data_IF_266331080024
#
_entry.id   IF_266331080024
#
_cell.length_a   1.000
_cell.length_b   1.000
_cell.length_c   1.000
_cell.angle_alpha   90.00
_cell.angle_beta   90.00
_cell.angle_gamma   90.00
#
_symmetry.space_group_name_H-M   'P 1'
#
loop_
_entity.id
_entity.type
_entity.pdbx_description
1 polymer ?
#
# COMPACT_ATOMS: atom_id res chain seq x y z
N UNK A 1 12.19 32.60 3.19
CA UNK A 1 10.53 31.64 2.77
C UNK A 1 10.04 32.68 1.80
N UNK A 2 9.42 33.19 0.55
CA UNK A 2 8.72 34.08 0.03
C UNK A 2 7.57 34.27 0.64
N UNK A 3 6.28 34.67 0.90
CA UNK A 3 5.16 34.66 1.12
C UNK A 3 4.38 35.28 0.34
N UNK A 4 3.55 35.02 -0.72
CA UNK A 4 2.08 35.72 -1.11
C UNK A 4 1.02 36.45 -0.11
N UNK A 5 1.51 37.85 0.26
CA UNK A 5 0.85 38.24 1.59
C UNK A 5 0.92 37.66 3.02
N UNK A 6 0.22 38.29 4.07
CA UNK A 6 0.46 37.77 4.74
C UNK A 6 -0.15 36.37 5.60
N UNK A 7 -0.30 35.43 4.53
CA UNK A 7 -1.53 34.22 4.21
C UNK A 7 -0.86 32.68 3.92
N UNK A 8 0.29 32.85 2.78
CA UNK A 8 0.24 31.81 2.53
C UNK A 8 1.74 31.81 1.89
N UNK A 9 2.44 30.87 1.53
CA UNK A 9 4.07 30.70 1.37
C UNK A 9 3.69 30.26 -0.50
N UNK A 10 4.73 30.74 -1.02
CA UNK A 10 5.13 31.02 -2.71
C UNK A 10 5.03 29.53 -3.21
N UNK A 11 5.16 28.15 -2.52
CA UNK A 11 5.06 26.81 -2.95
C UNK A 11 3.77 26.47 -2.39
N UNK A 12 2.97 27.20 -1.47
CA UNK A 12 1.22 26.87 -1.69
C UNK A 12 1.08 26.68 -2.62
N UNK A 13 0.98 28.54 -2.63
CA UNK A 13 0.26 28.78 -4.24
C UNK A 13 0.75 28.31 -5.33
N UNK A 14 1.66 27.89 -5.82
CA UNK A 14 2.23 27.08 -7.62
C UNK A 14 1.59 25.80 -6.86
N UNK A 15 1.63 25.33 -5.83
CA UNK A 15 0.84 23.75 -5.73
C UNK A 15 -0.48 23.82 -5.99
N UNK A 16 -1.62 24.62 -5.44
CA UNK A 16 -2.99 24.86 -5.75
C UNK A 16 -3.11 25.34 -7.28
N UNK A 17 -1.97 26.32 -7.88
CA UNK A 17 -1.85 26.26 -9.11
C UNK A 17 -1.84 25.23 -10.07
N UNK A 18 -0.86 24.21 -9.78
CA UNK A 18 -0.84 22.81 -10.16
C UNK A 18 -1.53 22.51 -10.28
N UNK A 19 -3.42 22.02 -9.49
CA UNK A 19 -4.16 21.31 -9.14
C UNK A 19 -4.05 20.34 -8.09
N UNK A 20 -3.04 20.78 -6.93
CA UNK A 20 -3.56 19.90 -5.59
C UNK A 20 -3.85 20.75 -4.94
N UNK A 21 -4.33 19.27 -3.88
CA UNK A 21 -5.22 20.05 -2.84
C UNK A 21 -5.07 19.63 -1.42
N UNK A 22 -5.34 20.34 -0.70
CA UNK A 22 -5.29 20.12 1.24
C UNK A 22 -6.49 19.15 0.94
N UNK A 23 -6.10 18.13 2.14
CA UNK A 23 -7.43 17.58 2.57
C UNK A 23 -9.03 17.98 2.67
N UNK A 24 -8.89 19.65 3.53
CA UNK A 24 -10.21 20.53 3.88
C UNK A 24 -10.59 20.56 2.08
N UNK A 25 -10.28 20.58 1.14
CA UNK A 25 -10.69 21.43 -0.10
C UNK A 25 -11.34 19.80 -0.92
N UNK A 26 -11.28 18.71 -0.33
CA UNK A 26 -11.92 17.64 -1.22
C UNK A 26 -13.24 17.05 -0.28
N UNK A 27 -14.01 17.65 -1.63
CA UNK A 27 -15.61 17.43 -1.28
C UNK A 27 -16.17 16.12 -2.45
N UNK A 28 -17.53 16.17 -2.19
CA UNK A 28 -17.84 14.60 -2.41
C UNK A 28 -18.49 15.36 -4.27
N UNK A 29 -18.16 16.20 -4.77
CA UNK A 29 -18.25 16.88 -5.73
C UNK A 29 -16.94 16.29 -6.66
N UNK A 30 -15.88 16.60 -6.46
CA UNK A 30 -14.59 16.53 -6.57
C UNK A 30 -14.07 14.68 -6.83
N UNK A 31 -14.52 14.07 -5.43
CA UNK A 31 -14.17 12.71 -5.43
C UNK A 31 -15.42 12.07 -6.84
N UNK A 32 -16.84 12.31 -6.73
CA UNK A 32 -17.51 11.64 -8.05
C UNK A 32 -16.78 11.90 -9.13
N UNK A 33 -15.75 13.55 -9.84
CA UNK A 33 -15.73 13.35 -10.89
C UNK A 33 -14.55 12.64 -11.22
N UNK A 34 -13.56 12.04 -10.19
CA UNK A 34 -12.50 11.22 -10.38
C UNK A 34 -13.36 9.74 -10.35
N UNK A 35 -14.22 9.36 -10.29
CA UNK A 35 -14.89 7.87 -9.75
C UNK A 35 -14.65 7.36 -8.37
N UNK A 36 -15.08 8.04 -7.55
CA UNK A 36 -14.69 7.44 -6.66
C UNK A 36 -15.69 7.68 -5.80
N UNK A 37 -16.44 6.31 -5.78
CA UNK A 37 -17.74 6.23 -5.12
C UNK A 37 -18.32 6.18 -3.37
N UNK A 38 -17.33 6.62 -2.90
CA UNK A 38 -17.32 6.06 -1.07
C UNK A 38 -17.32 8.18 -0.82
N UNK A 39 -17.72 7.96 0.66
CA UNK A 39 -17.64 9.07 1.59
C UNK A 39 -16.44 9.95 1.46
N UNK A 40 -16.76 10.79 1.79
CA UNK A 40 -15.52 12.25 1.70
C UNK A 40 -14.73 11.36 3.27
N UNK A 41 -15.20 11.32 4.29
CA UNK A 41 -14.89 11.07 5.58
C UNK A 41 -13.64 9.29 5.38
N UNK A 42 -14.24 8.85 4.59
CA UNK A 42 -13.81 7.50 4.38
C UNK A 42 -11.89 7.81 3.61
N UNK A 43 -12.28 9.00 2.39
CA UNK A 43 -10.97 9.25 1.60
C UNK A 43 -10.48 10.08 2.80
N UNK A 44 -10.58 10.83 3.73
CA UNK A 44 -9.83 11.67 4.91
C UNK A 44 -9.04 10.40 5.39
N UNK A 45 -9.71 9.27 5.90
CA UNK A 45 -9.28 8.31 6.52
C UNK A 45 -8.15 7.46 5.68
N UNK A 46 -8.45 7.50 4.30
CA UNK A 46 -7.24 6.49 3.98
C UNK A 46 -5.64 7.40 3.70
N UNK A 47 -6.16 8.81 3.84
CA UNK A 47 -5.03 10.03 3.67
C UNK A 47 -4.07 9.87 5.46
N UNK A 48 -5.15 9.45 6.47
CA UNK A 48 -4.37 9.32 7.92
C UNK A 48 -4.03 8.23 7.96
N UNK A 49 -4.48 6.90 7.41
CA UNK A 49 -3.39 5.94 7.59
C UNK A 49 -2.91 5.89 6.51
N UNK A 50 -2.33 6.61 5.65
CA UNK A 50 -1.13 6.78 5.23
C UNK A 50 -1.17 5.95 3.68
N UNK A 51 -3.02 5.63 3.37
CA UNK A 51 -2.53 4.94 2.38
C UNK A 51 -2.59 5.70 0.94
N UNK A 52 -3.28 6.81 1.49
CA UNK A 52 -2.32 8.13 0.09
C UNK A 52 -1.43 8.85 0.69
N UNK A 53 -0.49 8.70 -0.08
CA UNK A 53 0.32 9.66 0.30
C UNK A 53 0.56 11.24 0.14
N UNK A 54 0.75 12.37 0.80
CA UNK A 54 1.03 13.59 -0.44
C UNK A 54 1.88 13.48 -0.73
N UNK A 55 1.20 14.13 -1.98
CA UNK A 55 2.76 14.54 -2.70
C UNK A 55 3.63 15.39 -2.65
N UNK A 56 3.15 16.98 -2.04
CA UNK A 56 4.23 18.03 -1.37
C UNK A 56 3.63 18.32 0.09
N UNK A 57 4.10 18.56 0.65
CA UNK A 57 4.25 19.44 1.92
C UNK A 57 4.27 21.28 2.20
N UNK A 58 3.99 22.14 2.35
CA UNK A 58 3.84 23.34 2.00
C UNK A 58 3.41 23.92 3.24
N UNK A 59 3.95 25.31 3.84
CA UNK A 59 3.14 26.19 4.90
C UNK A 59 2.21 27.15 3.91
N UNK A 60 0.70 26.94 4.68
CA UNK A 60 -0.19 27.44 4.19
C UNK A 60 -0.91 28.82 5.48
N UNK A 61 0.19 29.03 6.16
CA UNK A 61 0.07 30.18 7.12
C UNK A 61 1.18 30.88 7.77
N UNK A 62 1.56 31.67 8.58
CA UNK A 62 2.58 32.31 9.00
C UNK A 62 3.49 31.61 10.24
N UNK A 63 1.88 30.38 11.12
CA UNK A 63 2.01 29.17 11.78
C UNK A 63 3.37 28.29 11.60
N UNK A 64 4.41 28.35 10.42
CA UNK A 64 5.04 27.27 10.21
C UNK A 64 4.86 26.10 10.35
N UNK A 65 3.29 25.84 10.19
CA UNK A 65 2.91 24.77 9.89
C UNK A 65 2.62 23.49 8.90
N UNK A 66 3.44 22.76 8.03
CA UNK A 66 3.54 22.02 7.07
C UNK A 66 1.72 21.06 6.60
N UNK A 67 1.45 21.92 5.70
CA UNK A 67 -0.02 20.57 5.26
C UNK A 67 0.38 20.27 4.46
N UNK A 68 -0.23 18.88 4.26
CA UNK A 68 0.20 18.10 2.88
C UNK A 68 -1.36 18.63 1.63
N UNK A 69 -0.81 18.17 0.89
CA UNK A 69 -1.23 18.80 -0.53
C UNK A 69 -1.09 17.50 -1.48
N UNK A 70 -2.55 16.72 -1.79
CA UNK A 70 -2.70 15.49 -2.26
C UNK A 70 -3.27 15.51 -3.80
N UNK A 71 -2.64 14.85 -4.72
CA UNK A 71 -2.64 14.96 -6.32
C UNK A 71 -4.02 14.58 -6.49
N UNK A 72 -5.47 14.85 -7.16
CA UNK A 72 -6.23 14.67 -7.54
C UNK A 72 -6.05 13.07 -8.13
N UNK A 73 -5.25 12.89 -9.32
CA UNK A 73 -4.85 12.06 -9.78
C UNK A 73 -4.68 10.31 -8.96
N UNK A 74 -4.35 11.00 -7.65
CA UNK A 74 -4.29 9.62 -6.59
C UNK A 74 -5.76 9.35 -6.59
N UNK A 75 -6.94 9.62 -6.40
CA UNK A 75 -8.11 9.62 -6.56
C UNK A 75 -8.36 8.22 -7.70
N UNK A 76 -8.21 8.58 -8.82
CA UNK A 76 -8.17 7.40 -9.89
C UNK A 76 -7.42 6.29 -9.76
N UNK A 77 -6.38 6.96 -9.09
CA UNK A 77 -5.02 5.71 -8.96
C UNK A 77 -5.63 4.61 -7.88
N UNK A 78 -6.05 4.88 -7.28
CA UNK A 78 -6.93 4.42 -5.99
C UNK A 78 -7.80 3.48 -6.32
N UNK A 79 -8.96 4.41 -7.26
CA UNK A 79 -10.05 3.42 -7.74
C UNK A 79 -10.09 2.60 -8.35
N UNK A 80 -8.66 2.46 -9.60
CA UNK A 80 -8.41 1.32 -10.29
C UNK A 80 -7.42 0.37 -10.00
N UNK A 81 -6.66 0.73 -8.91
CA UNK A 81 -5.50 -0.10 -8.39
C UNK A 81 -5.44 -0.68 -6.94
N UNK A 82 -6.39 -0.16 -5.93
CA UNK A 82 -6.65 -0.78 -4.82
C UNK A 82 -7.72 -1.20 -4.31
N UNK A 83 -8.29 -1.85 -3.56
CA UNK A 83 -9.07 -2.92 -2.69
C UNK A 83 -10.20 -2.20 -1.83
N UNK A 84 -10.47 -0.76 -2.41
CA UNK A 84 -11.62 0.12 -1.70
C UNK A 84 -13.22 -0.51 -0.91
N UNK A 85 -13.09 -1.19 -1.71
CA UNK A 85 -14.56 -1.98 -1.20
C UNK A 85 -14.31 -2.52 -0.08
N UNK A 86 -13.12 -3.61 0.00
CA UNK A 86 -12.31 -4.03 1.58
C UNK A 86 -12.20 -2.89 2.48
N UNK A 87 -11.30 -2.18 2.20
CA UNK A 87 -11.03 -1.08 2.73
C UNK A 87 -11.84 -0.20 3.32
N UNK A 88 -13.02 -0.16 2.67
CA UNK A 88 -13.93 0.76 3.40
C UNK A 88 -14.95 0.02 4.30
N UNK A 89 -15.53 -1.44 4.24
CA UNK A 89 -15.47 -2.28 5.13
C UNK A 89 -14.86 -2.30 6.51
N UNK A 90 -13.62 -2.08 6.46
CA UNK A 90 -13.16 -2.22 7.32
C UNK A 90 -12.97 -1.03 8.01
N UNK A 91 -13.04 0.77 7.43
CA UNK A 91 -13.72 1.59 8.00
C UNK A 91 -14.75 1.57 8.65
N UNK A 92 -16.07 1.37 8.01
CA UNK A 92 -16.78 0.79 8.71
C UNK A 92 -16.94 -0.57 10.01
N UNK A 93 -16.26 -0.69 10.65
CA UNK A 93 -16.04 -1.54 11.36
C UNK A 93 -16.69 -2.93 10.90
N UNK A 94 -16.92 -2.72 10.07
CA UNK A 94 -17.55 -4.62 9.39
C UNK A 94 -16.90 -5.47 9.28
N UNK A 95 -15.33 -5.54 9.34
CA UNK A 95 -14.49 -6.16 9.07
C UNK A 95 -13.28 -6.43 10.01
N UNK A 96 -12.72 -7.56 10.37
CA UNK A 96 -11.25 -7.31 10.85
C UNK A 96 -10.21 -7.73 10.13
N UNK A 97 -8.91 -7.43 9.91
CA UNK A 97 -7.58 -7.26 9.54
C UNK A 97 -7.87 -8.31 9.32
N UNK A 98 -8.04 -9.67 10.23
CA UNK A 98 -7.87 -11.08 10.12
C UNK A 98 -8.77 -11.70 9.15
N UNK A 99 -10.36 -11.20 9.08
CA UNK A 99 -10.86 -11.53 8.10
C UNK A 99 -10.74 -11.01 6.85
N UNK A 100 -10.05 -9.89 6.41
CA UNK A 100 -9.48 -9.39 5.13
C UNK A 100 -8.80 -10.13 4.60
N UNK A 101 -7.48 -10.71 5.69
CA UNK A 101 -6.74 -11.80 4.83
C UNK A 101 -6.84 -13.00 4.68
N UNK A 102 -8.21 -13.72 5.03
CA UNK A 102 -9.08 -14.96 4.66
C UNK A 102 -9.30 -14.99 3.90
N UNK A 103 -10.43 -13.54 3.54
CA UNK A 103 -10.89 -12.99 2.01
C UNK A 103 -10.52 -12.99 0.88
N UNK A 104 -9.12 -12.30 1.27
CA UNK A 104 -7.98 -12.21 0.07
C UNK A 104 -6.86 -13.34 -0.14
N UNK A 105 -7.20 -14.69 0.80
CA UNK A 105 -6.91 -15.96 0.64
C UNK A 105 -5.18 -15.50 0.89
N UNK A 106 -4.75 -15.11 2.05
CA UNK A 106 -3.44 -14.32 2.32
C UNK A 106 -3.29 -15.59 3.00
N UNK A 107 -2.22 -16.15 3.12
CA UNK A 107 -1.23 -17.37 3.74
C UNK A 107 -0.06 -17.30 4.09
N UNK A 108 0.65 -18.03 5.09
CA UNK A 108 2.22 -17.91 5.19
C UNK A 108 2.78 -19.37 4.46
N UNK A 109 3.78 -19.44 4.15
CA UNK A 109 4.10 -20.63 3.24
C UNK A 109 6.26 -20.61 3.80
N UNK A 110 6.44 -21.80 3.63
CA UNK A 110 7.91 -21.94 4.17
C UNK A 110 8.09 -22.42 2.41
N UNK A 111 9.18 -21.60 1.94
CA UNK A 111 9.44 -22.46 0.84
C UNK A 111 11.40 -22.51 0.53
N UNK A 112 12.16 -23.60 -0.28
CA UNK A 112 12.85 -23.27 -0.48
C UNK A 112 12.80 -22.68 -2.16
N UNK A 113 14.22 -22.02 -1.98
CA UNK A 113 14.12 -21.24 -3.19
C UNK A 113 15.78 -21.39 -4.12
N UNK A 114 15.95 -22.06 -4.95
CA UNK A 114 17.22 -22.26 -5.80
C UNK A 114 18.14 -20.75 -5.79
N UNK A 115 19.11 -21.18 -5.16
CA UNK A 115 20.24 -19.95 -5.02
C UNK A 115 20.67 -18.88 -6.30
N UNK A 116 20.54 -20.07 -7.71
CA UNK A 116 20.77 -19.11 -8.62
C UNK A 116 19.59 -18.31 -9.03
N UNK A 117 18.27 -18.19 -8.43
CA UNK A 117 17.44 -17.20 -8.32
C UNK A 117 18.00 -16.28 -7.77
N UNK A 118 19.03 -16.20 -7.18
CA UNK A 118 19.28 -14.57 -6.08
C UNK A 118 21.19 -14.27 -6.85
N UNK A 119 21.25 -15.45 -7.84
CA UNK A 119 22.78 -15.02 -8.39
C UNK A 119 23.42 -15.55 -7.51
N UNK A 120 23.58 -16.30 -6.34
CA UNK A 120 24.27 -16.98 -5.76
C UNK A 120 24.73 -18.20 -5.74
N UNK A 121 25.83 -18.78 -5.87
CA UNK A 121 26.31 -20.46 -5.74
C UNK A 121 26.06 -20.74 -4.71
N UNK A 122 24.87 -21.28 -4.15
CA UNK A 122 25.12 -22.20 -2.75
C UNK A 122 23.67 -23.21 -2.98
N UNK A 123 23.74 -23.72 -2.35
CA UNK A 123 22.48 -24.64 -1.77
C UNK A 123 20.98 -23.98 -1.92
N UNK A 124 19.92 -24.47 -2.09
CA UNK A 124 18.53 -23.72 -1.94
C UNK A 124 18.69 -23.11 -0.86
N UNK A 125 17.92 -22.06 -0.21
CA UNK A 125 18.14 -21.39 0.77
C UNK A 125 16.36 -21.61 0.81
N UNK A 126 15.94 -21.54 2.89
CA UNK A 126 14.53 -21.53 2.85
C UNK A 126 14.41 -20.28 2.91
N UNK A 127 13.53 -19.78 2.71
CA UNK A 127 12.48 -18.40 2.99
C UNK A 127 10.98 -18.77 3.42
N UNK A 128 10.42 -17.83 4.09
CA UNK A 128 9.45 -17.74 5.22
C UNK A 128 8.78 -16.39 4.56
N UNK A 129 7.85 -16.93 3.47
CA UNK A 129 7.29 -15.64 2.62
C UNK A 129 5.98 -15.66 3.00
N UNK A 130 5.36 -14.64 2.50
CA UNK A 130 3.38 -14.66 2.56
C UNK A 130 3.62 -14.85 1.31
N UNK A 131 2.16 -16.08 0.91
CA UNK A 131 1.63 -16.60 -0.06
C UNK A 131 0.18 -15.36 -0.14
N UNK A 132 0.24 -15.38 -1.71
CA UNK A 132 -1.11 -14.52 -2.40
C UNK A 132 -1.02 -14.76 -3.30
N UNK A 133 -2.19 -15.23 -4.38
CA UNK A 133 -2.40 -15.92 -5.35
C UNK A 133 -1.52 -17.04 -5.74
N UNK A 134 -0.66 -16.77 -6.52
CA UNK A 134 0.62 -17.64 -7.48
C UNK A 134 2.01 -17.04 -6.81
N UNK A 135 1.95 -16.28 -5.79
CA UNK A 135 3.38 -15.56 -5.49
C UNK A 135 3.72 -15.48 -3.94
N UNK A 136 5.01 -16.13 -3.94
CA UNK A 136 5.46 -16.00 -2.81
C UNK A 136 6.31 -14.84 -2.27
N UNK A 137 5.88 -13.78 -1.86
CA UNK A 137 6.41 -12.51 -1.28
C UNK A 137 7.74 -12.59 -0.03
N UNK A 138 8.53 -12.26 -0.24
CA UNK A 138 9.74 -12.68 0.69
C UNK A 138 9.81 -10.85 1.23
N UNK A 139 9.79 -9.67 0.30
CA UNK A 139 9.34 -8.54 0.32
C UNK A 139 8.33 -7.99 -0.37
N UNK A 140 8.70 -6.44 -0.01
CA UNK A 140 7.37 -5.43 -0.19
C UNK A 140 7.72 -5.39 -2.52
N UNK A 141 9.11 -5.79 -2.61
CA UNK A 141 9.65 -5.43 -3.80
C UNK A 141 10.03 -6.79 -4.77
N UNK A 142 9.66 -8.04 -3.68
CA UNK A 142 10.44 -9.33 -3.94
C UNK A 142 9.59 -10.72 -3.83
N UNK A 143 9.14 -11.37 -5.24
CA UNK A 143 8.35 -12.23 -4.98
C UNK A 143 8.99 -12.95 -6.19
N UNK A 144 8.48 -14.51 -5.30
CA UNK A 144 8.64 -15.61 -6.20
C UNK A 144 7.96 -16.92 -6.79
N UNK A 145 7.78 -16.84 -8.02
CA UNK A 145 6.06 -17.57 -8.32
C UNK A 145 6.33 -19.10 -8.16
N UNK A 146 5.54 -19.14 -7.28
CA UNK A 146 5.58 -20.76 -6.59
C UNK A 146 4.94 -22.09 -7.04
N UNK A 147 4.66 -22.32 -8.98
CA UNK A 147 4.74 -23.45 -9.76
C UNK A 147 6.97 -22.83 -10.48
N UNK A 148 7.25 -22.12 -10.21
CA UNK A 148 8.58 -21.88 -10.75
C UNK A 148 9.96 -23.38 -10.55
N UNK A 149 10.34 -23.89 -11.38
CA UNK A 149 10.78 -25.21 -11.06
C UNK A 149 12.05 -25.02 -10.21
N UNK A 150 12.27 -23.53 -9.76
CA UNK A 150 13.51 -22.94 -8.69
C UNK A 150 13.17 -23.00 -7.57
N UNK A 151 11.40 -23.07 -6.90
CA UNK A 151 10.91 -23.23 -5.94
C UNK A 151 9.97 -24.68 -5.28
N UNK A 152 10.02 -24.37 -4.06
CA UNK A 152 9.85 -25.89 -3.60
C UNK A 152 9.06 -25.22 -2.49
N UNK A 153 7.98 -24.96 -2.34
CA UNK A 153 7.09 -24.93 -1.24
C UNK A 153 7.00 -25.74 -0.25
N UNK A 154 7.64 -26.03 0.63
CA UNK A 154 7.46 -27.07 2.24
C UNK A 154 6.41 -27.24 2.94
N UNK A 155 5.49 -26.24 3.47
CA UNK A 155 4.37 -26.16 4.19
C UNK A 155 3.61 -24.83 3.69
N UNK A 156 2.73 -24.61 4.03
CA UNK A 156 1.71 -23.84 4.20
C UNK A 156 0.55 -23.50 5.46
N UNK A 157 0.42 -22.14 5.77
CA UNK A 157 -0.17 -21.92 7.11
C UNK A 157 -1.32 -21.09 6.67
N UNK A 158 -2.27 -20.77 6.82
CA UNK A 158 -3.58 -20.40 7.07
C UNK A 158 -2.86 -18.90 8.37
N UNK A 159 -2.32 -19.24 9.22
CA UNK A 159 -2.20 -18.54 10.38
C UNK A 159 -0.40 -17.97 10.12
N UNK A 160 0.04 -16.81 11.21
CA UNK A 160 1.27 -16.54 10.92
C UNK A 160 2.05 -17.66 12.04
N UNK A 161 2.98 -18.67 11.70
CA UNK A 161 3.57 -19.71 12.54
C UNK A 161 3.93 -18.53 14.02
N UNK A 162 3.85 -19.40 15.00
CA UNK A 162 4.25 -18.39 16.67
C UNK A 162 5.99 -19.10 16.10
N UNK A 163 6.32 -19.89 16.02
CA UNK A 163 7.89 -20.50 16.54
C UNK A 163 8.33 -20.09 14.86
N UNK A 164 9.25 -19.16 14.89
CA UNK A 164 11.01 -19.58 14.11
C UNK A 164 10.72 -18.27 12.70
N UNK A 165 9.56 -17.77 12.85
CA UNK A 165 9.14 -16.87 11.52
C UNK A 165 10.01 -15.64 11.75
N UNK A 166 11.34 -16.18 10.40
CA UNK A 166 11.92 -15.20 10.09
C UNK A 166 11.99 -14.27 9.23
N UNK A 167 10.99 -13.46 8.52
CA UNK A 167 10.34 -13.08 8.13
C UNK A 167 9.96 -11.34 8.82
N UNK A 168 11.30 -10.08 8.93
CA UNK A 168 10.77 -8.78 9.13
C UNK A 168 10.09 -8.23 8.57
N UNK A 169 9.28 -8.27 6.81
CA UNK A 169 8.64 -8.02 6.14
C UNK A 169 7.27 -8.09 5.97
N UNK A 170 7.24 -9.53 6.40
CA UNK A 170 5.93 -9.50 6.40
C UNK A 170 4.53 -8.84 7.32
N UNK A 171 4.32 -7.94 7.89
CA UNK A 171 3.85 -7.21 8.44
C UNK A 171 3.80 -6.18 6.83
N UNK A 172 4.48 -5.58 6.18
CA UNK A 172 4.47 -4.64 5.04
C UNK A 172 4.04 -5.20 3.69
N UNK A 173 4.45 -6.69 3.78
CA UNK A 173 3.66 -7.60 2.63
C UNK A 173 2.40 -7.11 2.83
N UNK A 174 1.73 -7.73 3.88
CA UNK A 174 0.40 -8.06 4.37
C UNK A 174 -0.05 -6.66 3.98
N UNK A 175 0.13 -5.54 4.64
CA UNK A 175 0.05 -4.44 4.23
C UNK A 175 -0.24 -3.45 2.50
N UNK A 176 0.76 -4.02 2.18
CA UNK A 176 0.61 -4.03 0.59
C UNK A 176 -0.46 -4.62 -0.07
N UNK A 177 -0.39 -5.94 0.05
CA UNK A 177 -1.11 -6.73 -0.53
C UNK A 177 -2.91 -6.30 -0.41
N UNK A 178 -3.25 -6.00 1.20
CA UNK A 178 -4.65 -5.72 1.40
C UNK A 178 -4.84 -4.05 0.52
N UNK A 179 -3.77 -3.38 0.42
CA UNK A 179 -4.15 -2.41 -0.20
C UNK A 179 -4.35 -2.53 -1.64
N UNK A 180 -3.60 -2.90 -2.71
CA UNK A 180 -3.62 -3.53 -3.73
C UNK A 180 -3.84 -4.42 -4.37
N UNK A 181 -5.10 -4.49 -5.43
CA UNK A 181 -5.38 -5.81 -5.83
C UNK A 181 -4.85 -6.39 -6.58
N UNK A 182 -3.55 -5.90 -6.97
CA UNK A 182 -2.22 -6.84 -8.03
C UNK A 182 -1.22 -5.96 -7.40
N UNK A 183 -0.30 -6.28 -6.36
CA UNK A 183 0.69 -5.64 -5.71
C UNK A 183 1.75 -5.23 -6.86
N UNK A 184 2.50 -4.27 -7.00
CA UNK A 184 3.67 -4.01 -8.13
C UNK A 184 4.98 -5.18 -7.65
N UNK A 185 5.27 -5.95 -7.74
CA UNK A 185 6.72 -6.34 -7.26
C UNK A 185 7.46 -7.37 -8.44
N UNK A 186 9.03 -7.31 -8.30
CA UNK A 186 9.68 -8.18 -9.04
C UNK A 186 9.50 -9.39 -8.96
N UNK A 187 9.02 -10.25 -9.57
CA UNK A 187 9.20 -11.86 -9.78
C UNK A 187 10.32 -12.15 -9.92
N UNK A 188 10.97 -13.17 -9.41
CA UNK A 188 12.21 -13.71 -9.63
C UNK A 188 12.03 -15.30 -10.09
N UNK A 189 12.17 -16.00 -10.88
CA UNK A 189 12.32 -16.69 -11.56
C UNK A 189 13.00 -18.32 -11.44
#
# INVERSE_FOLDING_TARGET
MAYIGKKMSENAYQAHKDGLLVKSQVDSRLLKKYGFKYSVGFFRWLCDKKYIKPVAFHHTSASCKLTPFYSPKAISFMQNYCNLDILYKQYLNKTTREEIKKQLGIKYAKAYVSADVLGIKCDPIEFHCVKYKNLLFWSTETAFHHKSNKVKVIEVFDDRPSNNWNNKNTRKIINKIILYKNPDVKVMG
#
